data_IF_738271328220
#
_entry.id   IF_738271328220
#
_cell.length_a   1.000
_cell.length_b   1.000
_cell.length_c   1.000
_cell.angle_alpha   90.00
_cell.angle_beta   90.00
_cell.angle_gamma   90.00
#
_symmetry.space_group_name_H-M   'P 1'
#
loop_
_entity.id
_entity.type
_entity.pdbx_description
1 polymer ?
#
# COMPACT_ATOMS: atom_id res chain seq x y z
N UNK A 1 -2.98 13.74 13.80
CA UNK A 1 -2.44 12.38 12.82
C UNK A 1 -1.53 11.32 12.88
N UNK A 2 -1.87 10.59 12.21
CA UNK A 2 -1.73 8.84 12.54
C UNK A 2 -1.89 8.26 14.61
N UNK A 3 -3.39 7.89 14.18
CA UNK A 3 -3.81 7.57 15.59
C UNK A 3 -3.96 8.50 16.48
N UNK A 4 -4.09 9.69 16.19
CA UNK A 4 -4.49 10.72 17.83
C UNK A 4 -5.92 10.43 18.37
N UNK A 5 -7.17 9.39 18.07
CA UNK A 5 -8.04 8.71 18.74
C UNK A 5 -7.15 8.14 19.79
N UNK A 6 -6.41 7.00 19.46
CA UNK A 6 -5.93 6.30 20.11
C UNK A 6 -4.37 6.99 21.12
N UNK A 7 -4.10 8.17 20.94
CA UNK A 7 -2.96 8.78 21.60
C UNK A 7 -1.41 8.73 21.07
N UNK A 8 -2.03 7.36 20.08
CA UNK A 8 -0.58 7.54 19.49
C UNK A 8 0.03 8.68 18.57
N UNK A 9 1.30 8.86 18.25
CA UNK A 9 2.10 10.03 18.13
C UNK A 9 2.66 9.43 16.49
N UNK A 10 2.81 9.93 15.44
CA UNK A 10 3.43 9.25 14.32
C UNK A 10 4.91 8.99 14.98
N UNK A 11 5.95 9.36 15.73
CA UNK A 11 6.72 9.23 16.21
C UNK A 11 6.92 7.70 16.83
N UNK A 12 6.41 7.31 17.70
CA UNK A 12 5.53 6.16 18.53
C UNK A 12 5.55 5.32 16.98
N UNK A 13 4.65 5.67 16.07
CA UNK A 13 4.24 4.72 15.25
C UNK A 13 5.53 3.87 14.38
N UNK A 14 6.52 5.07 13.81
CA UNK A 14 7.69 4.94 12.93
C UNK A 14 8.54 4.11 13.64
N UNK A 15 8.55 4.13 14.75
CA UNK A 15 9.83 3.63 15.89
C UNK A 15 8.94 2.35 16.86
N UNK A 16 8.13 2.03 16.56
CA UNK A 16 6.98 0.75 16.14
C UNK A 16 7.74 0.13 14.93
N UNK A 17 7.16 0.48 14.16
CA UNK A 17 7.23 -0.22 12.74
C UNK A 17 8.61 -0.28 12.22
N UNK A 18 10.33 0.25 13.17
CA UNK A 18 11.13 0.33 12.98
C UNK A 18 11.65 0.92 11.20
N UNK A 19 10.66 1.79 11.51
CA UNK A 19 11.05 3.02 10.31
C UNK A 19 11.62 4.36 10.63
N UNK A 20 12.17 5.44 9.81
CA UNK A 20 12.70 6.36 10.36
C UNK A 20 10.68 7.31 10.03
N UNK A 21 10.87 8.51 10.46
CA UNK A 21 9.85 9.34 10.47
C UNK A 21 9.33 9.68 9.02
N UNK A 22 10.33 10.15 8.64
CA UNK A 22 10.27 10.45 7.21
C UNK A 22 9.60 9.15 6.22
N UNK A 23 10.16 8.16 6.50
CA UNK A 23 8.97 7.08 5.63
C UNK A 23 7.65 6.65 6.25
N UNK A 24 7.60 6.66 7.79
CA UNK A 24 6.09 6.46 7.73
C UNK A 24 5.39 8.10 6.94
N UNK A 25 6.14 9.12 7.31
CA UNK A 25 5.43 10.64 6.63
C UNK A 25 4.98 10.13 5.26
N UNK A 26 6.08 9.84 4.29
CA UNK A 26 5.69 9.34 2.97
C UNK A 26 4.56 8.67 2.72
N UNK A 27 4.60 7.25 3.61
CA UNK A 27 3.55 6.38 3.34
C UNK A 27 1.89 6.80 4.13
N UNK A 28 1.97 7.83 4.81
CA UNK A 28 0.75 8.77 5.57
C UNK A 28 0.73 9.80 4.34
N UNK A 29 0.97 10.21 3.47
CA UNK A 29 0.70 11.58 2.95
C UNK A 29 0.44 10.69 1.31
N UNK A 30 0.68 9.55 1.02
CA UNK A 30 0.60 8.52 -0.54
C UNK A 30 1.82 8.86 -0.91
N UNK A 31 2.90 9.25 -0.85
CA UNK A 31 3.73 9.99 -1.60
C UNK A 31 4.85 8.18 -1.67
N UNK A 32 4.15 7.53 -0.98
CA UNK A 32 5.61 5.86 -1.22
C UNK A 32 4.03 5.03 -1.04
N UNK A 33 3.85 3.67 -1.84
CA UNK A 33 2.89 2.86 -1.01
C UNK A 33 3.46 1.64 -0.48
N UNK A 34 2.39 0.52 -0.12
CA UNK A 34 3.11 -0.21 1.14
C UNK A 34 3.85 -1.39 0.11
N UNK A 35 5.08 -1.61 0.43
CA UNK A 35 5.96 -2.78 0.24
C UNK A 35 5.84 -4.21 0.98
N UNK A 36 5.90 -5.04 0.41
CA UNK A 36 5.67 -6.50 1.02
C UNK A 36 6.81 -6.29 2.21
N UNK A 37 7.71 -5.73 2.50
CA UNK A 37 8.32 -5.58 3.71
C UNK A 37 7.59 -4.20 4.88
N UNK A 38 7.13 -3.40 4.22
CA UNK A 38 5.89 -2.71 5.02
C UNK A 38 4.87 -3.25 5.09
N UNK A 39 4.40 -4.02 4.63
CA UNK A 39 3.09 -4.81 4.87
C UNK A 39 3.50 -6.08 6.16
N UNK A 40 4.67 -6.74 6.11
CA UNK A 40 4.97 -7.34 7.50
C UNK A 40 5.39 -6.56 8.90
N UNK A 41 5.56 -5.12 8.71
CA UNK A 41 5.59 -4.50 9.61
C UNK A 41 4.33 -4.01 10.14
N UNK A 42 3.46 -3.56 9.35
CA UNK A 42 2.46 -3.08 9.44
C UNK A 42 1.26 -3.95 10.48
N UNK A 43 1.47 -5.54 9.56
CA UNK A 43 0.74 -6.71 10.43
C UNK A 43 1.05 -6.99 11.65
N UNK A 44 2.00 -6.99 11.60
CA UNK A 44 3.23 -7.31 13.57
C UNK A 44 2.53 -5.85 14.15
N UNK A 45 2.20 -4.58 14.21
CA UNK A 45 2.17 -3.40 14.45
C UNK A 45 0.99 -3.15 14.77
N UNK A 46 -0.12 -3.32 13.51
CA UNK A 46 -1.41 -2.63 13.77
C UNK A 46 -2.55 -3.71 13.52
N UNK A 47 -1.90 -5.17 13.46
CA UNK A 47 -3.03 -6.14 12.78
C UNK A 47 -3.23 -6.78 11.48
N UNK A 48 -4.20 -7.04 10.76
CA UNK A 48 -4.12 -7.99 9.72
C UNK A 48 -3.26 -8.41 8.85
N UNK A 49 -3.23 -9.14 7.98
CA UNK A 49 -2.52 -10.08 7.48
C UNK A 49 -1.59 -9.29 6.64
N UNK A 50 -0.36 -9.37 6.05
CA UNK A 50 0.85 -8.81 5.51
C UNK A 50 -0.13 -8.58 3.62
N UNK A 51 -0.90 -9.73 3.54
CA UNK A 51 -1.53 -9.98 2.20
C UNK A 51 -2.85 -8.94 2.02
N UNK A 52 -3.34 -8.60 3.35
CA UNK A 52 -4.55 -7.67 2.87
C UNK A 52 -4.26 -6.67 3.12
N UNK A 53 -3.15 -5.94 3.83
CA UNK A 53 -2.45 -4.68 3.16
C UNK A 53 -1.97 -4.25 1.60
N UNK A 54 -1.33 -5.33 1.50
CA UNK A 54 -1.03 -5.41 -0.07
C UNK A 54 -1.92 -5.54 -1.28
N UNK A 55 -2.96 -6.62 -0.47
CA UNK A 55 -4.58 -6.22 -1.57
C UNK A 55 -5.07 -4.67 -1.73
N UNK A 56 -4.92 -3.67 -0.54
CA UNK A 56 -5.50 -2.00 -0.73
C UNK A 56 -4.15 -1.37 -1.41
N UNK A 57 -2.68 -1.51 -1.31
CA UNK A 57 -2.54 -1.17 -2.25
C UNK A 57 -2.55 -1.43 -3.22
N UNK A 58 -3.20 -2.62 -3.98
CA UNK A 58 -2.92 -3.00 -5.38
C UNK A 58 -3.73 -2.81 -5.59
N UNK A 59 -5.15 -2.75 -5.24
CA UNK A 59 -6.39 -1.71 -5.23
C UNK A 59 -6.32 -0.31 -5.88
N UNK A 60 -5.74 0.21 -5.26
CA UNK A 60 -5.13 1.96 -5.19
C UNK A 60 -4.36 1.80 -6.81
N UNK A 61 -3.79 1.25 -6.64
CA UNK A 61 -2.32 1.25 -7.69
C UNK A 61 -3.04 0.92 -8.84
N UNK A 62 -4.20 -0.01 -9.29
CA UNK A 62 -5.08 -0.74 -10.45
C UNK A 62 -6.07 0.80 -10.49
N UNK A 63 -6.67 1.05 -9.72
CA UNK A 63 -7.15 2.34 -9.63
C UNK A 63 -6.90 3.59 -10.41
N UNK A 64 -5.58 4.15 -9.90
CA UNK A 64 -4.83 4.89 -10.45
C UNK A 64 -4.41 4.69 -12.13
N UNK A 65 -4.32 2.97 -12.18
CA UNK A 65 -3.73 2.47 -13.28
C UNK A 65 -5.06 2.98 -14.75
N UNK A 66 -6.24 2.69 -14.00
CA UNK A 66 -7.35 2.73 -14.79
C UNK A 66 -7.90 3.97 -15.48
N UNK A 67 -7.17 5.17 -14.67
CA UNK A 67 -7.30 6.49 -14.64
C UNK A 67 -6.05 6.97 -15.90
N UNK A 68 -5.02 6.03 -16.23
CA UNK A 68 -3.99 6.88 -16.68
C UNK A 68 -3.42 6.12 -17.95
N UNK A 69 -3.76 4.72 -18.24
CA UNK A 69 -3.34 3.93 -18.73
C UNK A 69 -4.50 3.37 -19.95
N UNK A 70 -4.33 3.63 -21.67
CA UNK A 70 -5.03 3.73 -22.48
C UNK A 70 -5.29 2.01 -22.98
N UNK A 71 -5.88 1.56 -23.30
CA UNK A 71 -6.46 0.33 -23.57
C UNK A 71 -7.09 0.11 -24.79
N UNK A 72 -7.23 1.26 -26.01
CA UNK A 72 -8.32 1.19 -27.09
C UNK A 72 -7.42 -0.06 -27.97
N UNK A 73 -6.24 -0.16 -27.62
CA UNK A 73 -5.63 -1.16 -29.29
C UNK A 73 -5.39 -2.62 -28.93
N UNK A 74 -5.89 -2.75 -27.83
CA UNK A 74 -5.16 -3.75 -26.65
C UNK A 74 -6.72 -5.11 -27.15
N UNK A 75 -6.34 -5.83 -27.64
CA UNK A 75 -7.35 -7.03 -27.94
C UNK A 75 -6.95 -8.80 -27.34
N UNK A 76 -7.46 -9.40 -26.51
CA UNK A 76 -7.33 -10.99 -26.12
C UNK A 76 -6.70 -11.77 -26.99
N UNK A 77 -5.93 -12.58 -26.93
CA UNK A 77 -5.85 -13.53 -27.45
C UNK A 77 -6.38 -14.74 -27.47
N UNK A 78 -6.82 -15.23 -28.70
CA UNK A 78 -7.53 -16.53 -29.10
C UNK A 78 -6.84 -17.73 -29.08
N UNK A 79 -6.59 -18.76 -28.24
CA UNK A 79 -5.39 -19.48 -27.44
C UNK A 79 -6.59 -21.10 -28.27
N UNK A 80 -7.56 -20.87 -29.17
CA UNK A 80 -8.01 -22.37 -29.35
C UNK A 80 -8.12 -22.24 -31.11
N UNK A 81 -7.07 -21.24 -31.34
CA UNK A 81 -7.07 -21.49 -32.67
C UNK A 81 -5.67 -22.23 -33.89
N UNK A 82 -5.11 -22.91 -32.23
CA UNK A 82 -4.12 -23.42 -32.58
C UNK A 82 -4.18 -24.88 -32.98
#
# INVERSE_FOLDING_TARGET
MALAPFGISSRQLASSLGVSPSTLSRLLKGDSGISPEMSLRLSKVLGRTPESWLAMQDMYDLWVARSTVNLDGIHPLDFEAA
#
